data_IF_584131881753
#
_entry.id   IF_584131881753
#
_cell.length_a   1.000
_cell.length_b   1.000
_cell.length_c   1.000
_cell.angle_alpha   90.00
_cell.angle_beta   90.00
_cell.angle_gamma   90.00
#
_symmetry.space_group_name_H-M   'P 1'
#
loop_
_entity.id
_entity.type
_entity.pdbx_description
1 polymer ?
#
# COMPACT_ATOMS: atom_id res chain seq x y z
N UNK A 1 50.43 16.44 -15.97
CA UNK A 1 49.43 15.15 -14.95
C UNK A 1 48.30 14.66 -15.51
N UNK A 2 48.03 13.97 -16.32
CA UNK A 2 46.72 13.37 -16.05
C UNK A 2 46.02 12.47 -15.28
N UNK A 3 44.81 13.16 -14.60
CA UNK A 3 44.29 12.08 -13.31
C UNK A 3 43.37 10.76 -14.11
N UNK A 4 44.01 9.60 -13.82
CA UNK A 4 42.80 8.62 -14.54
C UNK A 4 41.75 8.20 -13.59
N UNK A 5 40.86 9.15 -14.12
CA UNK A 5 39.28 8.32 -13.66
C UNK A 5 38.80 7.11 -14.41
N UNK A 6 40.08 6.68 -14.98
CA UNK A 6 39.75 5.55 -15.98
C UNK A 6 38.84 4.13 -15.32
N UNK A 7 38.16 4.81 -13.68
CA UNK A 7 37.29 3.09 -13.34
C UNK A 7 35.75 3.94 -12.79
N UNK A 8 35.83 4.58 -13.26
CA UNK A 8 33.84 4.86 -12.27
C UNK A 8 33.11 3.87 -13.84
N UNK A 9 32.25 3.29 -12.89
CA UNK A 9 31.41 2.59 -13.60
C UNK A 9 30.48 3.34 -14.21
N UNK A 10 30.90 3.22 -15.94
CA UNK A 10 30.18 3.95 -16.69
C UNK A 10 28.68 4.08 -16.09
N UNK A 11 28.15 5.13 -15.49
CA UNK A 11 26.09 5.39 -15.52
C UNK A 11 25.55 4.33 -16.27
N UNK A 12 25.48 2.70 -15.60
CA UNK A 12 24.50 2.07 -16.35
C UNK A 12 22.91 2.96 -17.02
N UNK A 13 22.56 2.40 -17.77
CA UNK A 13 21.35 3.13 -18.06
C UNK A 13 20.47 2.72 -17.37
N UNK A 14 19.60 4.00 -16.43
CA UNK A 14 19.17 3.15 -15.40
C UNK A 14 17.80 2.33 -16.06
N UNK A 15 17.44 0.97 -15.68
CA UNK A 15 16.51 0.11 -16.27
C UNK A 15 15.40 0.76 -15.99
N UNK A 16 14.08 0.57 -16.62
CA UNK A 16 13.26 1.44 -17.12
C UNK A 16 12.21 1.52 -15.56
N UNK A 17 12.71 0.85 -14.82
CA UNK A 17 12.23 0.62 -13.44
C UNK A 17 13.17 1.81 -11.99
N UNK A 18 14.29 2.04 -13.04
CA UNK A 18 15.03 3.21 -12.07
C UNK A 18 14.79 4.28 -12.46
N UNK A 19 13.95 4.57 -13.76
CA UNK A 19 13.68 5.71 -14.48
C UNK A 19 12.47 5.95 -13.69
N UNK A 20 11.05 5.36 -13.05
CA UNK A 20 10.32 5.97 -12.62
C UNK A 20 9.93 5.30 -11.09
N UNK A 21 10.75 5.86 -10.26
CA UNK A 21 10.59 5.34 -9.06
C UNK A 21 9.22 4.75 -8.93
N UNK A 22 9.42 3.33 -8.09
CA UNK A 22 7.83 2.96 -7.20
C UNK A 22 6.80 3.10 -7.90
N UNK A 23 6.24 2.66 -8.48
CA UNK A 23 4.46 3.34 -9.16
C UNK A 23 3.34 2.44 -8.23
N UNK A 24 2.36 3.54 -8.29
CA UNK A 24 1.23 2.89 -6.50
C UNK A 24 0.80 1.49 -7.41
N UNK A 25 0.91 1.50 -8.90
CA UNK A 25 0.44 0.14 -9.31
C UNK A 25 1.06 -0.60 -8.84
N UNK A 26 1.99 -0.96 -8.44
CA UNK A 26 3.00 -2.05 -8.43
C UNK A 26 2.99 -2.34 -6.94
N UNK A 27 2.74 -1.29 -5.78
CA UNK A 27 2.84 -1.28 -4.49
C UNK A 27 1.31 -2.20 -4.11
N UNK A 28 0.00 -1.64 -4.97
CA UNK A 28 -1.42 -2.30 -5.11
C UNK A 28 -1.12 -4.18 -5.31
N UNK A 29 -0.16 -4.43 -6.78
CA UNK A 29 -0.39 -5.84 -7.04
C UNK A 29 0.71 -6.28 -6.44
N UNK A 30 1.77 -5.98 -5.85
CA UNK A 30 2.58 -6.63 -4.95
C UNK A 30 2.33 -7.14 -3.39
N UNK A 31 1.17 -5.77 -3.01
CA UNK A 31 0.75 -5.88 -1.29
C UNK A 31 -1.26 -6.58 -1.63
N UNK A 32 -1.33 -6.94 -2.59
CA UNK A 32 -2.76 -7.23 -2.99
C UNK A 32 -3.79 -7.80 -1.87
N UNK A 33 -2.67 -8.95 -0.85
CA UNK A 33 -2.93 -9.89 0.06
C UNK A 33 -3.21 -9.22 1.00
N UNK A 34 -2.48 -8.45 1.17
CA UNK A 34 -2.19 -7.45 2.39
C UNK A 34 -3.53 -6.37 2.81
N UNK A 35 -3.77 -5.65 1.46
CA UNK A 35 -4.58 -4.65 1.20
C UNK A 35 -5.93 -5.51 1.29
N UNK A 36 -6.08 -6.78 1.13
CA UNK A 36 -7.71 -7.79 1.22
C UNK A 36 -7.81 -7.97 2.87
N UNK A 37 -6.68 -8.30 3.64
CA UNK A 37 -6.80 -8.52 4.79
C UNK A 37 -7.19 -7.09 5.43
N UNK A 38 -6.66 -5.76 5.56
CA UNK A 38 -7.17 -4.42 5.74
C UNK A 38 -8.60 -4.39 5.66
N UNK A 39 -9.27 -4.82 4.38
CA UNK A 39 -10.53 -4.45 3.80
C UNK A 39 -11.35 -5.09 4.52
N UNK A 40 -10.77 -6.66 4.94
CA UNK A 40 -11.75 -7.18 5.83
C UNK A 40 -11.98 -6.82 7.27
N UNK A 41 -10.62 -6.69 7.77
CA UNK A 41 -10.64 -6.35 9.07
C UNK A 41 -11.83 -4.21 9.29
N UNK A 42 -11.39 -4.34 8.40
CA UNK A 42 -12.24 -2.90 8.35
C UNK A 42 -14.00 -3.24 8.33
N UNK A 43 -14.30 -4.82 7.21
CA UNK A 43 -15.80 -4.89 6.88
C UNK A 43 -16.00 -5.50 8.30
N UNK A 44 -15.63 -6.40 8.97
CA UNK A 44 -15.96 -6.98 10.20
C UNK A 44 -16.08 -5.63 11.23
N UNK A 45 -15.37 -4.73 11.21
CA UNK A 45 -15.05 -3.92 12.66
C UNK A 45 -16.48 -2.64 12.19
N UNK A 46 -16.62 -2.37 10.83
CA UNK A 46 -18.28 -1.40 10.17
C UNK A 46 -19.08 -2.48 10.95
N UNK A 47 -19.08 -3.45 9.79
CA UNK A 47 -20.51 -4.50 10.46
C UNK A 47 -20.82 -4.15 11.92
N UNK A 48 -19.42 -5.01 13.02
CA UNK A 48 -19.51 -4.90 14.00
C UNK A 48 -20.35 -3.32 14.59
N UNK A 49 -19.92 -2.67 13.97
CA UNK A 49 -20.41 -1.10 14.83
C UNK A 49 -21.82 -1.06 14.31
N UNK A 50 -22.13 -1.50 13.06
CA UNK A 50 -23.18 -0.93 12.77
C UNK A 50 -24.45 -1.60 13.55
N UNK A 51 -24.28 -2.81 13.82
CA UNK A 51 -24.83 -4.23 14.69
C UNK A 51 -24.92 -3.28 15.79
N UNK A 52 -24.33 -3.33 16.71
CA UNK A 52 -24.36 -2.19 17.60
C UNK A 52 -24.91 -1.07 17.88
N UNK A 53 -25.21 -0.10 17.15
CA UNK A 53 -25.74 1.04 16.32
C UNK A 53 -27.50 0.11 16.86
N UNK A 54 -27.95 -0.50 15.64
CA UNK A 54 -29.41 -1.04 15.69
C UNK A 54 -30.09 -1.29 17.03
N UNK A 55 -28.83 -1.94 17.78
CA UNK A 55 -29.44 -2.50 18.87
C UNK A 55 -29.69 -1.80 19.92
N UNK A 56 -29.01 -0.67 20.29
CA UNK A 56 -29.04 0.45 20.94
C UNK A 56 -30.04 1.80 20.47
N UNK A 57 -30.66 1.59 19.43
CA UNK A 57 -31.56 2.19 19.15
C UNK A 57 -32.91 1.23 19.21
N UNK A 58 -32.97 0.15 18.85
CA UNK A 58 -33.84 -0.66 19.30
C UNK A 58 -34.05 -0.42 21.12
N UNK A 59 -33.31 -0.62 21.80
CA UNK A 59 -33.10 -0.51 23.08
C UNK A 59 -33.50 0.86 24.13
N UNK A 60 -33.75 1.89 23.12
CA UNK A 60 -33.78 3.50 23.22
C UNK A 60 -35.25 3.57 23.08
N UNK A 61 -36.05 2.74 22.13
CA UNK A 61 -37.61 3.20 21.88
C UNK A 61 -38.59 1.92 22.66
N UNK A 62 -38.05 1.00 23.56
CA UNK A 62 -38.51 0.10 24.49
C UNK A 62 -38.69 1.05 25.85
#
# INVERSE_FOLDING_TARGET
MISPQEHLPQDRPATREEQWGFTIWEFIADNWLYLMGIVLILAIFLYSRYNWRRRQQKNRMN
#
